data_IF_158319938946
#
_entry.id   IF_158319938946
#
_cell.length_a   1.000
_cell.length_b   1.000
_cell.length_c   1.000
_cell.angle_alpha   90.00
_cell.angle_beta   90.00
_cell.angle_gamma   90.00
#
_symmetry.space_group_name_H-M   'P 1'
#
loop_
_entity.id
_entity.type
_entity.pdbx_description
1 polymer ?
#
# COMPACT_ATOMS: atom_id res chain seq x y z
N UNK A 1 -6.02 -7.61 -13.94
CA UNK A 1 -6.64 -7.84 -12.61
C UNK A 1 -8.02 -5.92 -13.25
N UNK A 2 -9.05 -6.58 -12.76
CA UNK A 2 -10.20 -5.37 -12.83
C UNK A 2 -10.26 -3.98 -12.11
N UNK A 3 -10.89 -2.95 -12.15
CA UNK A 3 -10.52 -1.84 -11.74
C UNK A 3 -10.57 -1.56 -10.27
N UNK A 4 -12.34 -2.43 -10.14
CA UNK A 4 -12.71 -2.56 -8.52
C UNK A 4 -11.42 -3.16 -7.62
N UNK A 5 -11.07 -4.53 -7.68
CA UNK A 5 -9.84 -5.28 -7.59
C UNK A 5 -8.62 -4.35 -6.77
N UNK A 6 -8.36 -3.87 -8.00
CA UNK A 6 -7.06 -3.16 -7.89
C UNK A 6 -7.45 -1.90 -6.63
N UNK A 7 -8.64 -1.04 -6.86
CA UNK A 7 -8.67 -0.58 -5.93
C UNK A 7 -8.75 -0.94 -4.48
N UNK A 8 -9.71 -1.57 -4.48
CA UNK A 8 -9.36 -2.57 -2.64
C UNK A 8 -8.10 -2.99 -2.38
N UNK A 9 -7.68 -3.71 -2.92
CA UNK A 9 -6.05 -3.97 -2.71
C UNK A 9 -4.95 -2.49 -2.26
N UNK A 10 -5.49 -1.62 -3.18
CA UNK A 10 -4.21 -0.70 -2.76
C UNK A 10 -4.80 0.30 -1.70
N UNK A 11 -6.14 0.29 -1.30
CA UNK A 11 -6.58 1.02 -0.28
C UNK A 11 -6.63 -0.08 1.24
N UNK A 12 -6.60 -1.07 1.08
CA UNK A 12 -5.65 -2.43 1.74
C UNK A 12 -4.41 -1.79 2.38
N UNK A 13 -3.55 -1.58 1.62
CA UNK A 13 -2.31 -1.48 1.22
C UNK A 13 -1.68 0.44 1.78
N UNK A 14 -2.81 0.93 2.15
CA UNK A 14 -2.62 2.17 1.91
C UNK A 14 -3.09 2.57 3.07
N UNK A 15 -4.00 1.65 4.37
CA UNK A 15 -4.29 1.90 5.37
C UNK A 15 -2.89 1.37 6.25
N UNK A 16 -2.58 0.13 5.86
CA UNK A 16 -0.82 -0.60 6.63
C UNK A 16 0.21 0.73 6.07
N UNK A 17 0.57 1.50 5.22
CA UNK A 17 1.58 2.14 4.77
C UNK A 17 1.15 3.44 5.84
N UNK A 18 -0.29 4.34 6.10
CA UNK A 18 -0.55 4.64 7.06
C UNK A 18 0.02 4.53 8.33
N UNK A 19 -0.14 3.22 8.54
CA UNK A 19 0.39 2.79 10.34
C UNK A 19 1.63 3.11 10.33
N UNK A 20 2.22 2.50 9.42
CA UNK A 20 4.13 2.73 9.17
C UNK A 20 4.76 3.85 9.31
N UNK A 21 3.53 4.95 8.61
CA UNK A 21 4.07 6.18 8.21
C UNK A 21 3.62 6.86 9.55
N UNK A 22 2.66 6.83 10.70
CA UNK A 22 2.20 7.52 12.05
C UNK A 22 3.50 6.83 12.55
N UNK A 23 3.94 5.68 12.61
CA UNK A 23 4.93 5.27 14.11
C UNK A 23 6.42 6.04 13.20
N UNK A 24 6.49 5.92 11.70
CA UNK A 24 7.74 6.78 11.28
C UNK A 24 7.63 7.91 10.79
N UNK A 25 7.33 9.05 10.99
CA UNK A 25 7.24 9.90 10.36
C UNK A 25 7.96 10.56 9.27
N UNK A 26 9.40 10.61 9.61
CA UNK A 26 10.01 10.64 8.44
C UNK A 26 10.14 10.51 7.54
N UNK A 27 9.22 9.00 6.83
CA UNK A 27 8.85 8.11 5.81
C UNK A 27 7.93 9.13 4.88
N UNK A 28 7.27 10.01 5.46
CA UNK A 28 6.45 11.19 4.75
C UNK A 28 7.06 12.47 4.32
N UNK A 29 8.17 12.79 5.32
CA UNK A 29 9.04 13.94 5.19
C UNK A 29 9.51 13.87 3.69
N UNK A 30 9.77 12.91 3.05
CA UNK A 30 10.76 12.49 1.78
C UNK A 30 9.53 12.32 0.65
N UNK A 31 8.44 12.88 0.95
CA UNK A 31 7.09 12.73 0.07
C UNK A 31 6.91 14.12 -0.09
N UNK A 32 7.09 14.75 -1.75
CA UNK A 32 6.47 15.93 -2.12
C UNK A 32 5.33 16.11 -1.59
N UNK A 33 4.61 17.30 -1.24
CA UNK A 33 3.09 17.29 -1.39
C UNK A 33 2.25 17.42 -2.47
N UNK A 34 2.88 17.60 -3.71
CA UNK A 34 2.30 17.69 -5.40
C UNK A 34 2.72 16.31 -5.65
N UNK A 35 3.37 15.44 -5.17
CA UNK A 35 3.69 13.89 -6.18
C UNK A 35 2.59 12.95 -5.44
N UNK A 36 2.14 12.22 -6.42
CA UNK A 36 1.60 11.32 -6.61
C UNK A 36 1.67 9.76 -6.20
N UNK A 37 1.51 9.59 -4.61
CA UNK A 37 1.90 8.09 -3.62
C UNK A 37 1.11 6.85 -4.76
N UNK A 38 2.24 6.21 -5.33
CA UNK A 38 1.85 4.36 -5.87
C UNK A 38 2.86 3.83 -4.89
N UNK A 39 1.98 3.00 -4.57
CA UNK A 39 2.28 1.78 -3.36
C UNK A 39 2.62 0.23 -4.70
N UNK A 40 3.79 0.02 -4.45
CA UNK A 40 3.98 -1.23 -5.09
C UNK A 40 4.29 -2.39 -4.28
N UNK A 41 3.72 -3.33 -4.43
CA UNK A 41 3.63 -4.71 -3.45
C UNK A 41 4.59 -5.89 -4.22
N UNK A 42 5.54 -5.85 -3.32
CA UNK A 42 6.52 -7.09 -3.52
C UNK A 42 6.16 -8.58 -3.92
N UNK A 43 5.35 -8.64 -3.38
CA UNK A 43 4.34 -10.22 -2.74
C UNK A 43 3.39 -10.30 -3.72
N UNK A 44 2.82 -9.28 -4.30
CA UNK A 44 1.98 -9.39 -5.49
C UNK A 44 2.34 -8.91 -6.59
N UNK A 45 3.09 -9.76 -7.73
CA UNK A 45 3.58 -9.70 -9.11
C UNK A 45 2.25 -8.96 -9.71
N UNK A 46 1.15 -9.28 -9.67
CA UNK A 46 0.00 -8.73 -10.85
C UNK A 46 -0.49 -7.62 -10.47
N UNK A 47 -0.59 -7.13 -9.40
CA UNK A 47 -0.69 -5.81 -8.72
C UNK A 47 0.11 -4.79 -9.02
N UNK A 48 1.49 -5.25 -8.75
CA UNK A 48 2.86 -4.96 -8.97
C UNK A 48 2.84 -3.82 -10.07
N UNK A 49 3.00 -4.89 -11.66
CA UNK A 49 2.97 -4.59 -13.08
C UNK A 49 1.60 -3.49 -12.98
N UNK A 50 0.38 -4.00 -12.59
CA UNK A 50 -0.49 -2.79 -12.82
C UNK A 50 -0.17 -1.88 -12.02
N UNK A 51 0.05 -1.45 -10.26
CA UNK A 51 0.60 0.03 -10.34
C UNK A 51 1.65 0.32 -10.97
N UNK A 52 2.88 -0.21 -11.35
CA UNK A 52 3.49 0.36 -11.80
C UNK A 52 3.45 1.06 -13.21
N UNK A 53 2.49 0.06 -14.17
CA UNK A 53 2.13 0.96 -15.60
C UNK A 53 1.26 1.98 -15.00
N UNK A 54 0.08 2.28 -13.71
CA UNK A 54 -0.36 3.72 -13.56
C UNK A 54 0.86 4.78 -12.98
N UNK A 55 1.66 4.37 -12.43
CA UNK A 55 2.79 5.44 -12.39
C UNK A 55 3.64 5.88 -13.24
N UNK A 56 4.00 4.72 -14.19
CA UNK A 56 4.46 5.22 -15.71
C UNK A 56 3.60 6.16 -16.71
N UNK A 57 2.28 6.02 -16.21
CA UNK A 57 1.69 6.97 -17.38
C UNK A 57 1.07 8.08 -16.49
N UNK A 58 1.64 8.20 -15.18
CA UNK A 58 1.76 9.15 -14.60
C UNK A 58 2.46 10.46 -15.07
N UNK A 59 3.67 9.81 -14.74
CA UNK A 59 5.22 9.90 -15.04
C UNK A 59 5.16 10.52 -16.71
N UNK A 60 4.74 10.15 -17.52
CA UNK A 60 4.51 10.43 -18.82
C UNK A 60 3.61 12.02 -18.87
N UNK A 61 2.90 12.03 -17.67
CA UNK A 61 1.97 13.03 -18.33
C UNK A 61 2.53 14.15 -17.31
N UNK A 62 3.77 14.39 -16.92
CA UNK A 62 4.18 15.20 -15.93
C UNK A 62 3.99 15.42 -14.41
N UNK A 63 3.28 14.23 -13.79
CA UNK A 63 3.18 14.36 -12.37
C UNK A 63 4.71 14.03 -11.64
N UNK A 64 4.85 14.29 -10.65
CA UNK A 64 5.90 13.69 -9.56
C UNK A 64 5.09 12.83 -8.51
N UNK A 65 5.55 11.92 -8.95
CA UNK A 65 5.57 10.26 -8.68
C UNK A 65 6.39 9.71 -7.54
N UNK A 66 5.87 9.20 -6.30
CA UNK A 66 7.02 8.22 -5.55
C UNK A 66 6.46 7.10 -5.23
N UNK A 67 7.42 6.23 -5.56
CA UNK A 67 6.85 4.66 -5.44
C UNK A 67 7.19 4.14 -4.08
N UNK A 68 6.35 3.69 -3.13
CA UNK A 68 6.76 2.67 -2.14
C UNK A 68 6.73 1.53 -2.30
N UNK A 69 7.87 0.64 -2.20
CA UNK A 69 7.81 -0.89 -2.19
C UNK A 69 7.77 -1.74 -0.70
N UNK A 70 6.41 -2.34 -0.56
CA UNK A 70 6.42 -2.86 0.49
C UNK A 70 6.12 -4.44 0.17
N UNK A 71 5.95 -5.38 1.24
CA UNK A 71 4.97 -6.61 1.33
C UNK A 71 3.75 -6.44 1.64
N UNK A 72 2.55 -6.86 1.68
CA UNK A 72 1.39 -7.02 2.50
C UNK A 72 1.62 -6.88 3.37
N UNK A 73 0.60 -6.82 4.42
CA UNK A 73 0.52 -7.25 5.87
C UNK A 73 0.06 -8.63 5.91
N UNK A 74 1.09 -9.33 6.23
CA UNK A 74 0.21 -10.38 7.34
C UNK A 74 -0.47 -10.06 8.47
N UNK A 75 -1.65 -10.41 7.96
CA UNK A 75 -2.91 -10.15 9.00
C UNK A 75 -2.48 -11.73 9.81
N UNK A 76 -2.01 -11.60 11.00
CA UNK A 76 -2.18 -12.75 12.02
C UNK A 76 -3.54 -13.29 12.22
N UNK A 77 -3.89 -14.55 12.11
CA UNK A 77 -4.97 -14.92 12.50
C UNK A 77 -4.76 -15.04 14.30
N UNK A 78 -5.71 -14.77 14.60
CA UNK A 78 -6.37 -14.27 16.38
C UNK A 78 -6.06 -15.90 16.95
N UNK A 79 -5.41 -16.07 18.01
CA UNK A 79 -5.87 -17.55 18.68
C UNK A 79 -7.49 -17.30 19.76
N UNK A 80 -8.45 -17.57 19.79
CA UNK A 80 -9.20 -17.59 20.59
C UNK A 80 -9.49 -18.33 21.39
N UNK A 81 -9.37 -18.33 22.77
CA UNK A 81 -9.81 -18.96 24.09
C UNK A 81 -10.86 -18.20 24.42
N UNK A 82 -11.50 -19.67 24.67
CA UNK A 82 -12.80 -20.30 25.04
C UNK A 82 -13.20 -20.00 26.81
N UNK A 83 -13.22 -18.95 27.55
CA UNK A 83 -13.12 -19.10 29.18
C UNK A 83 -14.38 -19.52 29.24
N UNK A 84 -14.66 -20.98 30.09
CA UNK A 84 -16.08 -21.44 30.49
C UNK A 84 -15.75 -20.89 32.41
N UNK A 85 -16.86 -20.10 33.16
CA UNK A 85 -16.67 -20.22 33.86
C UNK A 85 -17.31 -21.63 35.10
N UNK A 86 -16.49 -22.33 36.24
CA UNK A 86 -16.78 -23.16 36.82
C UNK A 86 -18.39 -23.13 37.46
#
# INVERSE_FOLDING_TARGET
MKKEQAVKKNLDLLNEFMKYAFENPKVLENVPPEAELIILPIDDSELYEYNKKTADKMMSKGKKVVCVKMKKPEIPVPELELMSTP
#
